data_IF_629121266920
#
_entry.id   IF_629121266920
#
_cell.length_a   1.000
_cell.length_b   1.000
_cell.length_c   1.000
_cell.angle_alpha   90.00
_cell.angle_beta   90.00
_cell.angle_gamma   90.00
#
_symmetry.space_group_name_H-M   'P 1'
#
loop_
_entity.id
_entity.type
_entity.pdbx_description
1 polymer ?
#
# COMPACT_ATOMS: atom_id res chain seq x y z
N UNK A 1 -4.17 25.31 -8.84
CA UNK A 1 -2.75 26.55 -8.58
C UNK A 1 -1.68 25.92 -9.47
N UNK A 2 -1.19 26.66 -9.67
CA UNK A 2 -0.04 26.80 -11.30
C UNK A 2 1.31 25.99 -10.87
N UNK A 3 1.49 25.12 -11.71
CA UNK A 3 2.93 24.58 -11.77
C UNK A 3 3.92 25.51 -10.40
N UNK A 4 4.28 26.42 -11.04
CA UNK A 4 5.23 27.37 -10.51
C UNK A 4 5.48 27.41 -9.23
N UNK A 5 3.97 27.51 -8.54
CA UNK A 5 3.37 27.98 -7.08
C UNK A 5 3.23 26.60 -6.50
N UNK A 6 3.56 25.55 -6.74
CA UNK A 6 3.75 23.81 -6.19
C UNK A 6 4.99 23.65 -6.11
N UNK A 7 5.76 24.29 -6.89
CA UNK A 7 7.48 23.61 -6.84
C UNK A 7 7.59 24.49 -5.77
N UNK A 8 6.79 26.01 -5.77
CA UNK A 8 7.55 26.74 -4.95
C UNK A 8 7.34 26.15 -2.86
N UNK A 9 5.74 25.93 -3.16
CA UNK A 9 5.66 24.65 -1.81
C UNK A 9 5.94 23.85 -1.77
N UNK A 10 6.95 22.88 -2.21
CA UNK A 10 7.31 22.07 -2.10
C UNK A 10 8.51 22.14 -1.75
N UNK A 11 9.21 23.28 -2.67
CA UNK A 11 10.31 23.61 -2.05
C UNK A 11 10.63 23.36 -0.77
N UNK A 12 11.98 23.26 -0.19
CA UNK A 12 12.26 22.85 1.08
C UNK A 12 11.40 21.89 2.12
N UNK A 13 10.48 20.94 1.52
CA UNK A 13 9.75 20.33 2.50
C UNK A 13 10.40 18.57 2.42
N UNK A 14 10.37 18.00 2.85
CA UNK A 14 11.12 16.88 3.04
C UNK A 14 10.49 15.86 2.00
N UNK A 15 11.21 14.85 1.52
CA UNK A 15 10.53 14.02 0.55
C UNK A 15 9.88 12.39 0.98
N UNK A 16 9.04 12.26 0.21
CA UNK A 16 8.53 10.93 1.39
C UNK A 16 9.43 9.88 1.40
N UNK A 17 10.60 9.73 1.11
CA UNK A 17 11.61 8.98 1.43
C UNK A 17 12.50 9.63 3.11
N UNK A 18 12.69 10.96 2.70
CA UNK A 18 13.10 10.86 4.22
C UNK A 18 11.83 11.05 5.60
N UNK A 19 10.76 10.86 4.79
CA UNK A 19 9.46 11.32 5.94
C UNK A 19 9.63 9.67 6.57
N UNK A 20 9.95 8.62 5.69
CA UNK A 20 9.96 7.53 5.86
C UNK A 20 10.96 6.59 7.14
N UNK A 21 12.15 7.38 6.54
CA UNK A 21 13.37 7.73 6.98
C UNK A 21 13.34 7.81 8.71
N UNK A 22 12.29 9.01 8.39
CA UNK A 22 12.17 9.43 9.88
C UNK A 22 11.59 8.54 10.84
N UNK A 23 10.31 8.53 10.42
CA UNK A 23 9.74 7.62 11.27
C UNK A 23 9.95 6.15 11.25
N UNK A 24 10.90 5.26 11.01
CA UNK A 24 11.81 4.17 10.62
C UNK A 24 12.64 4.26 11.96
N UNK A 25 13.33 5.25 11.98
CA UNK A 25 14.11 5.45 12.89
C UNK A 25 13.49 5.63 14.59
N UNK A 26 12.30 5.81 14.62
CA UNK A 26 12.09 5.78 15.84
C UNK A 26 10.74 4.15 16.32
N UNK A 27 10.65 3.49 15.42
CA UNK A 27 10.43 1.89 15.50
C UNK A 27 11.66 0.77 15.35
N UNK A 28 11.91 0.09 16.61
CA UNK A 28 12.43 -1.01 16.76
C UNK A 28 12.60 -2.23 15.73
N UNK A 29 12.98 -2.61 15.54
CA UNK A 29 13.03 -3.95 13.88
C UNK A 29 12.03 -5.06 14.84
N UNK A 30 12.18 -5.50 15.99
CA UNK A 30 11.06 -6.05 16.15
C UNK A 30 9.62 -5.75 16.39
N UNK A 31 9.14 -4.36 16.09
CA UNK A 31 8.20 -3.73 16.35
C UNK A 31 7.35 -3.50 14.37
N UNK A 32 8.50 -3.36 14.18
CA UNK A 32 8.32 -3.23 12.78
C UNK A 32 7.24 -4.71 12.04
N UNK A 33 7.45 -5.84 12.55
CA UNK A 33 6.82 -6.63 11.96
C UNK A 33 5.95 -7.25 12.37
N UNK A 34 5.32 -6.04 13.22
CA UNK A 34 4.07 -6.22 13.80
C UNK A 34 3.34 -4.78 13.29
N UNK A 35 4.04 -3.82 12.75
CA UNK A 35 3.68 -2.52 12.61
C UNK A 35 2.43 -2.69 11.41
N UNK A 36 1.43 -1.79 11.59
CA UNK A 36 0.90 -1.27 10.24
C UNK A 36 0.98 0.18 9.71
N UNK A 37 0.85 -0.04 8.26
CA UNK A 37 1.16 1.38 7.76
C UNK A 37 -0.22 1.81 6.96
N UNK A 38 -0.53 3.01 7.25
CA UNK A 38 -1.06 3.28 6.33
C UNK A 38 -0.45 4.86 5.52
N UNK A 39 -0.48 4.56 4.30
CA UNK A 39 0.40 4.94 2.91
C UNK A 39 -0.53 5.35 2.14
N UNK A 40 -1.14 6.59 1.92
CA UNK A 40 -1.97 6.59 0.87
C UNK A 40 -1.50 6.90 -0.48
N UNK A 41 -0.42 6.59 -0.78
CA UNK A 41 0.21 6.73 -2.33
C UNK A 41 0.34 5.23 -2.27
N UNK A 42 -0.27 4.50 -3.41
CA UNK A 42 0.28 3.15 -3.63
C UNK A 42 1.51 2.74 -3.61
N UNK A 43 2.50 1.41 -3.92
CA UNK A 43 3.34 0.75 -4.06
C UNK A 43 3.09 0.98 -5.72
N UNK A 44 4.99 1.34 -6.69
CA UNK A 44 4.72 1.08 -8.12
C UNK A 44 4.74 -0.87 -8.29
N UNK A 45 4.62 -1.24 -9.34
CA UNK A 45 4.54 -2.37 -9.85
C UNK A 45 3.89 -3.71 -8.84
N UNK A 46 2.40 -3.17 -8.44
CA UNK A 46 2.05 -4.25 -7.37
C UNK A 46 0.51 -4.63 -8.16
N UNK A 47 0.01 -3.54 -8.89
CA UNK A 47 -0.72 -3.64 -9.84
C UNK A 47 -2.01 -2.62 -8.65
N UNK A 48 -1.35 -1.54 -8.17
CA UNK A 48 -2.28 -0.52 -6.75
C UNK A 48 -2.22 0.38 -7.37
N UNK A 49 -1.80 0.78 -8.73
CA UNK A 49 -0.92 2.09 -9.39
C UNK A 49 -1.88 2.37 -10.81
N UNK A 50 -2.77 1.78 -10.96
CA UNK A 50 -3.62 1.59 -12.50
C UNK A 50 -4.07 2.68 -12.70
N UNK A 51 -4.52 3.47 -13.12
CA UNK A 51 -5.05 4.55 -13.55
C UNK A 51 -6.24 4.08 -14.61
N UNK A 52 -7.34 4.65 -14.49
CA UNK A 52 -8.46 4.69 -16.18
C UNK A 52 -7.57 4.61 -17.34
N UNK A 53 -7.13 5.43 -17.85
CA UNK A 53 -5.82 5.78 -18.23
C UNK A 53 -4.97 4.49 -18.97
N UNK A 54 -4.87 3.59 -17.76
CA UNK A 54 -3.61 2.87 -17.72
C UNK A 54 -2.33 3.44 -17.66
N UNK A 55 -2.17 5.00 -17.20
CA UNK A 55 -0.90 4.69 -16.81
C UNK A 55 -0.76 4.31 -14.97
N UNK A 56 0.77 4.13 -15.21
CA UNK A 56 1.42 3.59 -13.73
C UNK A 56 1.77 5.00 -12.85
N UNK A 57 1.19 5.07 -11.55
CA UNK A 57 1.14 6.58 -10.86
C UNK A 57 2.18 5.73 -9.45
N UNK A 58 2.24 4.92 -9.20
CA UNK A 58 2.91 4.29 -8.03
C UNK A 58 4.30 4.74 -7.34
N UNK A 59 4.47 4.45 -6.10
CA UNK A 59 5.54 5.04 -5.17
C UNK A 59 6.83 3.62 -5.50
N UNK A 60 7.79 4.31 -6.52
CA UNK A 60 9.25 3.29 -5.81
C UNK A 60 9.86 3.00 -4.73
N UNK A 61 9.60 4.70 -4.26
CA UNK A 61 10.20 4.43 -2.38
C UNK A 61 8.97 3.64 -1.84
N UNK A 62 7.63 3.96 -1.79
CA UNK A 62 6.91 2.88 -1.00
C UNK A 62 7.03 1.42 -1.69
N UNK A 63 7.34 1.24 -1.91
CA UNK A 63 8.05 -0.76 -2.83
C UNK A 63 9.52 -0.52 -2.37
N UNK A 64 10.12 0.40 -1.95
CA UNK A 64 11.68 -0.21 -1.43
C UNK A 64 11.24 0.14 -0.03
N UNK A 65 10.29 0.74 0.37
CA UNK A 65 10.29 0.72 1.86
C UNK A 65 9.56 -0.65 2.30
N UNK A 66 8.38 -1.50 1.81
CA UNK A 66 7.95 -2.46 1.92
C UNK A 66 8.92 -3.77 1.86
N UNK A 67 9.93 -3.43 0.71
CA UNK A 67 10.87 -4.60 0.51
C UNK A 67 12.22 -4.52 1.72
N UNK A 68 12.33 -3.69 1.85
CA UNK A 68 13.57 -3.55 3.02
C UNK A 68 12.89 -3.44 4.51
N UNK A 69 11.75 -3.18 4.95
CA UNK A 69 11.01 -3.09 6.02
C UNK A 69 10.52 -4.21 6.53
N UNK A 70 9.51 -4.78 5.66
CA UNK A 70 8.59 -6.32 5.73
C UNK A 70 7.83 -5.93 7.20
N UNK A 71 7.23 -4.30 6.92
CA UNK A 71 6.03 -4.56 7.81
C UNK A 71 5.06 -5.51 7.98
N UNK A 72 3.84 -5.99 9.03
CA UNK A 72 3.04 -7.13 8.72
C UNK A 72 2.21 -6.97 7.52
N UNK A 73 1.43 -5.49 7.94
CA UNK A 73 0.30 -4.75 7.13
C UNK A 73 0.71 -3.65 6.78
N UNK A 74 0.29 -3.35 5.10
CA UNK A 74 0.35 -2.25 4.65
C UNK A 74 -1.10 -2.08 3.69
N UNK A 75 -1.67 -0.50 3.69
CA UNK A 75 -2.66 0.38 3.59
C UNK A 75 -2.72 1.37 2.47
N UNK A 76 -3.18 1.24 0.79
CA UNK A 76 -3.51 2.10 0.29
C UNK A 76 -4.64 2.98 -0.26
N UNK A 77 -4.58 3.77 -0.58
CA UNK A 77 -5.32 3.97 -1.52
C UNK A 77 -5.24 5.07 -2.50
N UNK A 78 -6.03 6.84 -2.69
CA UNK A 78 -5.39 7.45 -3.98
C UNK A 78 -5.55 7.04 -5.25
N UNK A 79 -5.50 6.05 -6.17
CA UNK A 79 -6.06 5.11 -7.07
C UNK A 79 -6.98 4.36 -7.15
N UNK A 80 -8.26 4.99 -6.81
CA UNK A 80 -9.47 4.69 -6.59
C UNK A 80 -9.90 3.47 -7.70
N UNK A 81 -9.93 3.31 -8.84
CA UNK A 81 -10.20 2.59 -10.29
C UNK A 81 -9.07 0.93 -10.08
N UNK A 82 -8.04 1.88 -9.26
CA UNK A 82 -6.95 0.57 -9.89
C UNK A 82 -6.93 -0.99 -9.59
N UNK A 83 -7.76 -1.56 -8.33
CA UNK A 83 -7.74 -2.36 -8.31
C UNK A 83 -8.99 -3.40 -9.82
N UNK A 84 -9.76 -2.37 -10.10
CA UNK A 84 -10.87 -2.82 -11.54
C UNK A 84 -10.20 -2.76 -12.97
N UNK A 85 -8.80 -2.34 -12.94
CA UNK A 85 -8.30 -2.07 -14.11
C UNK A 85 -7.46 -3.27 -14.96
N UNK A 86 -7.33 -3.85 -15.88
CA UNK A 86 -6.63 -4.70 -16.64
C UNK A 86 -5.12 -5.18 -15.45
N UNK A 87 -4.74 -6.19 -15.32
CA UNK A 87 -3.73 -6.31 -14.17
C UNK A 87 -3.73 -5.50 -12.83
N UNK A 88 -4.71 -4.88 -12.53
CA UNK A 88 -5.54 -4.29 -11.32
C UNK A 88 -5.17 -5.43 -10.21
N UNK A 89 -4.79 -5.14 -8.53
CA UNK A 89 -4.87 -5.84 -7.80
C UNK A 89 -5.06 -4.93 -6.46
N UNK A 90 -6.22 -5.96 -5.99
CA UNK A 90 -6.58 -4.93 -4.33
C UNK A 90 -5.41 -5.18 -2.91
N UNK A 91 -4.56 -6.46 -3.48
CA UNK A 91 -3.37 -7.59 -2.32
C UNK A 91 -2.56 -8.09 -2.91
N UNK A 92 -1.06 -7.61 -2.43
CA UNK A 92 -0.40 -8.10 -3.00
C UNK A 92 0.58 -8.44 -2.04
N UNK A 93 1.39 -9.79 -2.05
CA UNK A 93 2.01 -10.24 -1.23
C UNK A 93 3.79 -9.37 -1.40
N UNK A 94 4.38 -8.96 -0.32
CA UNK A 94 6.01 -8.78 -0.85
C UNK A 94 7.01 -8.75 -0.01
N UNK A 95 7.14 -10.31 0.01
CA UNK A 95 8.11 -11.10 0.87
C UNK A 95 6.79 -11.19 2.31
N UNK A 96 7.28 -11.19 3.71
CA UNK A 96 6.57 -11.25 4.67
C UNK A 96 5.05 -10.09 4.45
N UNK A 97 4.94 -9.54 4.17
CA UNK A 97 3.92 -8.14 4.09
C UNK A 97 3.06 -8.03 3.11
N UNK A 98 1.97 -7.87 3.68
CA UNK A 98 0.26 -7.69 2.77
C UNK A 98 0.43 -6.62 2.78
N UNK A 99 0.36 -5.60 1.60
CA UNK A 99 -0.13 -4.55 0.78
C UNK A 99 -1.11 -4.89 0.43
N UNK A 100 -2.25 -3.92 0.74
CA UNK A 100 -3.35 -3.44 0.17
C UNK A 100 -4.12 -2.21 -0.10
N UNK A 101 -4.89 -2.12 -1.54
CA UNK A 101 -5.42 -0.97 -1.54
C UNK A 101 -6.91 -1.81 -2.47
N UNK A 102 -8.12 -1.39 -1.35
CA UNK A 102 -9.29 -1.69 -1.97
C UNK A 102 -10.34 -1.47 -3.33
N UNK A 103 -9.75 0.50 -3.44
CA UNK A 103 -10.23 0.81 -4.63
C UNK A 103 -11.66 1.25 -3.96
N UNK A 104 -12.65 1.99 -4.93
CA UNK A 104 -13.67 2.68 -4.43
C UNK A 104 -14.45 3.42 -5.82
N UNK A 105 -15.15 2.62 -6.68
CA UNK A 105 -15.60 3.32 -8.03
C UNK A 105 -17.03 3.20 -8.05
N UNK A 106 -17.67 2.81 -7.19
CA UNK A 106 -19.32 3.06 -7.05
C UNK A 106 -19.59 2.95 -5.53
N UNK A 107 -21.06 3.39 -5.89
CA UNK A 107 -22.13 3.48 -4.27
C UNK A 107 -21.56 2.52 -3.34
N UNK A 108 -21.08 1.33 -3.79
CA UNK A 108 -21.01 0.07 -2.67
C UNK A 108 -19.97 0.05 -1.74
N UNK A 109 -19.84 -0.20 -0.50
CA UNK A 109 -18.60 -0.32 0.21
C UNK A 109 -17.65 -1.07 0.06
N UNK A 110 -16.52 -1.05 -0.77
CA UNK A 110 -15.26 -1.54 -0.98
C UNK A 110 -14.33 -1.16 -0.26
N UNK A 111 -14.30 -2.74 0.70
CA UNK A 111 -13.43 -2.75 1.83
C UNK A 111 -12.75 -3.93 1.68
N UNK A 112 -11.38 -4.36 2.62
CA UNK A 112 -11.09 -5.27 2.98
C UNK A 112 -10.63 -5.65 4.24
N UNK A 113 -11.56 -6.75 4.91
CA UNK A 113 -11.39 -7.28 6.29
C UNK A 113 -10.02 -8.49 6.47
N UNK A 114 -9.24 -7.89 7.12
CA UNK A 114 -8.28 -8.88 7.95
C UNK A 114 -8.13 -9.19 8.93
N UNK A 115 -8.12 -10.42 8.90
CA UNK A 115 -8.12 -11.52 10.47
C UNK A 115 -6.77 -11.77 10.72
N UNK A 116 -6.24 -11.45 12.02
CA UNK A 116 -4.65 -11.78 12.37
C UNK A 116 -4.69 -12.46 13.18
N UNK A 117 -3.81 -13.51 13.12
CA UNK A 117 -3.64 -14.17 14.34
C UNK A 117 -2.62 -14.18 15.68
N UNK A 118 -2.90 -14.48 16.80
CA UNK A 118 -1.88 -14.22 18.05
C UNK A 118 -0.87 -14.26 17.98
N UNK A 119 -0.10 -14.74 16.85
CA UNK A 119 1.15 -14.80 16.40
C UNK A 119 2.22 -13.67 15.71
N UNK A 120 1.05 -12.64 15.41
CA UNK A 120 1.04 -11.52 14.31
C UNK A 120 1.20 -11.48 13.19
N UNK A 121 0.35 -12.66 12.54
CA UNK A 121 0.74 -13.25 11.42
C UNK A 121 -0.76 -12.65 10.66
N UNK A 122 -0.84 -12.18 9.44
CA UNK A 122 -2.30 -12.70 8.47
C UNK A 122 -2.65 -13.86 8.17
N UNK A 123 -3.84 -14.51 9.01
CA UNK A 123 -4.60 -15.20 8.70
C UNK A 123 -5.78 -15.23 7.42
N UNK A 124 -6.16 -14.15 7.03
CA UNK A 124 -7.23 -13.77 6.05
C UNK A 124 -7.03 -12.66 5.37
N UNK A 125 -7.22 -12.40 4.63
CA UNK A 125 -7.60 -11.22 3.66
C UNK A 125 -8.88 -11.55 3.02
N UNK A 126 -9.78 -10.65 3.05
CA UNK A 126 -11.31 -10.95 2.16
C UNK A 126 -11.89 -9.80 1.55
N UNK A 127 -11.53 -9.31 0.20
CA UNK A 127 -12.66 -7.98 0.24
C UNK A 127 -13.59 -8.17 -0.32
N UNK A 128 -14.64 -7.10 -0.18
CA UNK A 128 -15.79 -6.78 -0.24
C UNK A 128 -16.66 -7.45 -1.61
N UNK A 129 -15.69 -7.15 -2.50
CA UNK A 129 -16.35 -7.79 -3.92
C UNK A 129 -15.71 -9.23 -4.50
N UNK A 130 -14.57 -8.83 -4.29
CA UNK A 130 -13.79 -10.01 -5.13
C UNK A 130 -13.20 -11.31 -3.65
N UNK A 131 -13.98 -11.56 -3.03
CA UNK A 131 -13.73 -12.38 -1.95
C UNK A 131 -12.24 -12.58 -1.45
N UNK A 132 -11.94 -13.68 -0.96
CA UNK A 132 -10.72 -13.76 -0.42
C UNK A 132 -9.82 -13.32 -0.89
N UNK A 133 -8.48 -13.44 -0.53
CA UNK A 133 -6.60 -13.30 -1.64
C UNK A 133 -6.38 -14.79 -0.44
N UNK A 134 -6.26 -15.28 -2.12
CA UNK A 134 -5.31 -16.57 -1.66
C UNK A 134 -4.09 -16.61 -0.82
N UNK A 135 -4.00 -17.33 0.34
CA UNK A 135 -3.15 -17.82 0.96
C UNK A 135 -2.02 -17.02 0.93
N UNK A 136 -0.96 -17.03 1.60
CA UNK A 136 0.54 -16.89 1.91
C UNK A 136 1.19 -17.44 0.87
N UNK A 137 1.94 -16.97 -0.34
CA UNK A 137 3.02 -17.82 -1.13
C UNK A 137 3.88 -19.16 0.24
N UNK A 138 3.17 -20.61 -0.15
CA UNK A 138 4.37 -20.99 0.39
C UNK A 138 5.57 -20.81 0.67
N UNK A 139 6.48 -20.66 1.25
CA UNK A 139 7.85 -20.47 1.94
C UNK A 139 8.54 -21.85 1.23
#
# INVERSE_FOLDING_TARGET
MPLANLARYLSGKPTLEEELARVVARIRREEMTRSIWMIHQPPSDLGMDICADGRRVGSPTVLRFIRQHQPLLGCSGHIHESPYQSGGQWGAWVGRTLWLQPGQVDHRLHCVVVQLGSGFQVESARHSLYGELLADPVW
#
